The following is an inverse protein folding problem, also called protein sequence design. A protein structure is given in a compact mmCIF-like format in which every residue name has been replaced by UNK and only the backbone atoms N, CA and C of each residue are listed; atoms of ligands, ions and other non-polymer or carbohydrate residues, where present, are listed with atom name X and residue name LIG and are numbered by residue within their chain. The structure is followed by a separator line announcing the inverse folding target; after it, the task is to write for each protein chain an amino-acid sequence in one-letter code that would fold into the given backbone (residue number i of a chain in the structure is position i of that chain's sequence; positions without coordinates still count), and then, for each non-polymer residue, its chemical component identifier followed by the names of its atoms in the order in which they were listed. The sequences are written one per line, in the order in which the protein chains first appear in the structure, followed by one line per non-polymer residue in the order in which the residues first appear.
data_IF_405004244953
#
_entry.id   IF_405004244953
#
_cell.length_a   1.000
_cell.length_b   1.000
_cell.length_c   1.000
_cell.angle_alpha   90.00
_cell.angle_beta   90.00
_cell.angle_gamma   90.00
#
_symmetry.space_group_name_H-M   'P 1'
#
loop_
_entity.id
_entity.type
_entity.pdbx_description
1 polymer ?
#
# COMPACT_ATOMS: atom_id res chain seq x y z
N UNK A 1 2.61 -5.55 10.16
CA UNK A 1 2.19 -4.59 8.73
C UNK A 1 2.08 -3.21 8.86
N UNK A 2 2.92 -2.25 8.14
CA UNK A 2 2.88 -0.84 8.72
C UNK A 2 2.88 -0.26 6.81
N UNK A 3 2.74 0.93 6.79
CA UNK A 3 2.81 1.50 5.67
C UNK A 3 4.44 1.81 5.35
N UNK A 4 4.68 1.46 4.65
CA UNK A 4 6.30 1.48 3.85
C UNK A 4 6.79 2.95 4.17
N UNK A 5 6.47 3.80 2.77
CA UNK A 5 6.89 5.21 2.26
C UNK A 5 5.45 5.90 2.58
N UNK A 6 6.11 7.45 2.22
CA UNK A 6 4.84 8.41 2.18
C UNK A 6 4.81 9.45 3.17
N UNK A 7 3.94 10.30 3.11
CA UNK A 7 3.33 10.71 4.62
C UNK A 7 3.02 10.12 6.11
N UNK A 8 2.83 9.20 5.82
CA UNK A 8 2.27 8.05 6.43
C UNK A 8 3.21 7.01 6.98
N UNK A 9 4.66 6.83 6.36
CA UNK A 9 5.27 6.15 6.93
C UNK A 9 5.50 5.42 7.93
N UNK A 10 5.61 4.37 8.47
CA UNK A 10 5.69 3.37 9.80
C UNK A 10 4.54 3.63 10.46
N UNK A 11 3.63 4.25 10.19
CA UNK A 11 1.38 3.66 10.75
C UNK A 11 1.63 2.30 10.57
N UNK A 12 1.47 1.28 11.99
CA UNK A 12 0.85 0.34 11.74
C UNK A 12 -0.65 -0.04 11.15
N UNK A 13 -0.67 -1.04 10.54
CA UNK A 13 -2.03 -1.34 9.62
C UNK A 13 -2.34 -2.89 10.44
N UNK A 14 -3.54 -3.08 10.42
CA UNK A 14 -4.61 -4.33 11.64
C UNK A 14 -4.70 -4.71 10.01
N UNK A 15 -4.13 -6.24 10.28
CA UNK A 15 -5.11 -7.22 8.93
C UNK A 15 -6.76 -7.27 9.55
N UNK A 16 -7.85 -7.40 8.18
CA UNK A 16 -8.83 -8.14 8.88
C UNK A 16 -9.57 -9.06 9.13
N UNK A 17 -8.35 -10.33 8.94
CA UNK A 17 -8.56 -11.69 9.12
C UNK A 17 -7.56 -12.88 9.18
N UNK A 18 -7.12 -13.67 9.87
CA UNK A 18 -6.13 -14.84 9.08
C UNK A 18 -5.99 -15.45 7.28
N UNK A 19 -7.42 -14.94 7.42
CA UNK A 19 -7.42 -15.35 5.66
C UNK A 19 -7.34 -15.04 4.67
N UNK A 20 -6.63 -13.70 5.04
CA UNK A 20 -6.19 -12.19 4.12
C UNK A 20 -4.64 -12.88 4.09
N UNK A 21 -3.43 -13.41 2.94
CA UNK A 21 -2.65 -12.82 2.81
C UNK A 21 -2.01 -11.74 2.51
N UNK A 22 -1.38 -10.94 3.36
CA UNK A 22 -0.84 -9.73 2.87
C UNK A 22 0.46 -9.76 1.80
N UNK A 23 0.02 -8.71 0.64
CA UNK A 23 1.13 -8.38 0.17
C UNK A 23 2.60 -8.04 0.68
N UNK A 24 3.41 -8.55 0.12
CA UNK A 24 4.79 -8.55 1.67
C UNK A 24 5.43 -7.01 1.04
N UNK A 25 6.06 -6.66 1.90
CA UNK A 25 6.49 -4.91 2.13
C UNK A 25 7.36 -4.57 1.52
N UNK A 26 8.46 -5.15 1.00
CA UNK A 26 8.74 -5.22 -0.36
C UNK A 26 8.59 -5.13 -1.32
N UNK A 27 7.42 -6.18 -1.84
CA UNK A 27 6.76 -6.79 -3.64
C UNK A 27 5.82 -4.74 -3.21
N UNK A 28 5.28 -4.14 -2.11
CA UNK A 28 4.62 -3.27 -2.12
C UNK A 28 5.32 -1.90 -2.51
N UNK A 29 6.36 -1.93 -1.66
CA UNK A 29 8.10 -0.80 -2.15
C UNK A 29 8.06 -0.55 -3.50
N UNK A 30 8.79 -2.27 -4.15
CA UNK A 30 8.69 -1.75 -5.54
C UNK A 30 7.75 -1.57 -6.51
N UNK A 31 6.53 -2.37 -6.44
CA UNK A 31 5.52 -1.77 -7.29
C UNK A 31 5.33 -0.30 -6.74
N UNK A 32 5.51 0.82 -6.25
CA UNK A 32 5.36 1.72 -5.66
C UNK A 32 6.85 2.63 -6.56
N UNK A 33 7.94 2.25 -5.96
CA UNK A 33 9.11 2.52 -7.26
C UNK A 33 8.44 2.45 -8.51
N UNK A 34 8.18 1.63 -9.04
CA UNK A 34 8.19 1.28 -10.27
C UNK A 34 6.81 2.54 -10.52
N UNK A 35 5.43 2.54 -9.99
CA UNK A 35 4.75 3.47 -10.31
C UNK A 35 5.37 4.95 -10.84
N UNK A 36 6.31 5.57 -9.40
CA UNK A 36 7.11 6.72 -9.45
C UNK A 36 5.82 7.70 -9.26
N UNK A 37 6.57 8.82 -9.99
CA UNK A 37 5.96 10.11 -10.18
C UNK A 37 4.69 10.31 -10.60
N UNK A 38 3.90 8.93 -11.24
CA UNK A 38 2.57 8.86 -11.81
C UNK A 38 1.60 8.55 -11.05
N UNK A 39 2.08 8.07 -9.56
CA UNK A 39 0.88 7.87 -8.53
C UNK A 39 0.69 9.65 -7.77
N UNK A 40 1.16 10.58 -7.96
CA UNK A 40 1.00 11.85 -7.74
C UNK A 40 -0.65 12.61 -8.47
N UNK A 41 -0.70 13.26 -8.01
CA UNK A 41 -2.49 13.73 -8.16
C UNK A 41 -3.21 12.09 -9.13
N UNK A 42 -2.68 11.37 -8.85
CA UNK A 42 -4.06 9.70 -9.26
C UNK A 42 -4.88 9.82 -8.79
N UNK A 43 -5.95 9.15 -9.42
CA UNK A 43 -7.22 7.92 -9.49
C UNK A 43 -6.55 6.93 -8.96
N UNK A 44 -6.94 6.50 -7.77
CA UNK A 44 -6.02 4.58 -7.56
C UNK A 44 -7.31 4.13 -7.36
N UNK A 45 -7.48 3.06 -8.29
CA UNK A 45 -8.42 1.66 -7.71
C UNK A 45 -7.97 0.21 -7.36
N UNK A 46 -8.20 0.48 -6.28
CA UNK A 46 -7.61 -1.42 -5.70
C UNK A 46 -9.39 -2.27 -5.71
N UNK A 47 -9.35 -2.77 -6.51
CA UNK A 47 -10.17 -3.85 -6.66
C UNK A 47 -10.08 -4.61 -5.72
N UNK A 48 -9.08 -5.30 -4.98
CA UNK A 48 -8.92 -6.51 -4.27
C UNK A 48 -8.17 -6.09 -2.78
N UNK A 49 -8.67 -5.09 -2.19
CA UNK A 49 -7.84 -4.36 -1.42
C UNK A 49 -7.31 -5.13 -0.20
N UNK A 50 -7.95 -6.10 0.05
CA UNK A 50 -8.49 -7.32 1.05
C UNK A 50 -7.79 -6.51 2.45
N UNK A 51 -6.33 -6.60 2.69
CA UNK A 51 -6.18 -5.89 4.14
C UNK A 51 -5.96 -4.09 3.51
N UNK A 52 -6.29 -3.61 2.38
CA UNK A 52 -6.40 -2.33 1.64
C UNK A 52 -4.63 -1.60 2.07
N UNK A 53 -3.85 -2.51 2.11
CA UNK A 53 -2.49 -2.09 2.47
C UNK A 53 -1.73 -1.28 1.32
N UNK A 54 -2.23 -2.47 -0.31
CA UNK A 54 -1.69 -1.63 -1.14
C UNK A 54 -2.51 -0.38 -2.24
N UNK A 55 -3.50 0.03 -2.20
CA UNK A 55 -4.50 1.39 -1.68
C UNK A 55 -3.62 2.53 -0.78
N UNK A 56 -3.46 2.09 0.42
CA UNK A 56 -3.22 2.82 1.31
C UNK A 56 -1.51 3.70 1.27
N UNK A 57 -0.97 2.23 1.01
CA UNK A 57 0.50 2.65 0.12
C UNK A 57 0.74 3.46 -0.56
N UNK A 58 -0.14 3.10 -2.11
CA UNK A 58 -0.50 4.13 -2.69
C UNK A 58 -0.85 6.01 -2.60
N UNK A 59 -1.99 5.93 -1.36
CA UNK A 59 -2.20 7.18 -1.08
C UNK A 59 -1.74 7.97 -0.36
N UNK A 60 -0.46 7.39 0.47
CA UNK A 60 0.64 7.92 1.19
C UNK A 60 1.74 8.52 0.56
N UNK A 61 1.60 8.52 -1.17
CA UNK A 61 2.79 9.25 -2.08
C UNK A 61 2.22 10.17 -2.29
#
# INVERSE_FOLDING_TARGET
MRIVGGIWAGRPLTSPGRRVRPTQEDVRDALMALLGDRLHGARVLDLFAGTGALGLEALSR
#
